data_IF_955455877071
#
_entry.id   IF_955455877071
#
_cell.length_a   1.000
_cell.length_b   1.000
_cell.length_c   1.000
_cell.angle_alpha   90.00
_cell.angle_beta   90.00
_cell.angle_gamma   90.00
#
_symmetry.space_group_name_H-M   'P 1'
#
loop_
_entity.id
_entity.type
_entity.pdbx_description
1 polymer ?
#
# COMPACT_ATOMS: atom_id res chain seq x y z
N UNK A 1 -29.55 6.15 -11.29
CA UNK A 1 -29.15 5.06 -11.10
C UNK A 1 -27.72 5.69 -10.54
N UNK A 2 -27.55 6.88 -11.18
CA UNK A 2 -26.02 7.84 -11.33
C UNK A 2 -25.88 7.44 -10.20
N UNK A 3 -26.78 8.11 -8.78
CA UNK A 3 -25.53 8.04 -7.33
C UNK A 3 -25.17 6.26 -6.92
N UNK A 4 -25.43 5.42 -7.78
CA UNK A 4 -25.25 4.38 -7.19
C UNK A 4 -24.09 4.22 -8.07
N UNK A 5 -23.78 4.42 -9.04
CA UNK A 5 -22.63 4.35 -9.73
C UNK A 5 -21.47 5.35 -9.39
N UNK A 6 -21.53 6.10 -8.84
CA UNK A 6 -21.10 7.10 -8.39
C UNK A 6 -20.07 6.86 -6.42
N UNK A 7 -21.40 6.35 -5.84
CA UNK A 7 -20.51 5.69 -4.75
C UNK A 7 -20.01 4.39 -4.98
N UNK A 8 -20.43 3.40 -5.90
CA UNK A 8 -19.84 2.17 -6.16
C UNK A 8 -18.26 2.93 -6.79
N UNK A 9 -18.26 3.79 -7.68
CA UNK A 9 -17.10 4.24 -8.34
C UNK A 9 -15.85 4.77 -7.03
N UNK A 10 -16.82 5.28 -6.17
CA UNK A 10 -15.90 6.25 -5.21
C UNK A 10 -14.82 5.27 -4.41
N UNK A 11 -15.93 4.14 -4.09
CA UNK A 11 -15.24 3.14 -2.75
C UNK A 11 -14.17 1.89 -4.36
N UNK A 12 -14.53 1.53 -5.11
CA UNK A 12 -13.48 1.62 -6.24
C UNK A 12 -12.29 2.35 -6.21
N UNK A 13 -12.35 4.00 -6.22
CA UNK A 13 -11.19 4.50 -6.42
C UNK A 13 -10.08 4.01 -5.01
N UNK A 14 -10.71 4.71 -4.07
CA UNK A 14 -10.43 4.33 -2.47
C UNK A 14 -9.91 3.26 -2.33
N UNK A 15 -10.23 2.34 -2.47
CA UNK A 15 -9.67 0.73 -2.50
C UNK A 15 -8.63 0.61 -3.12
N UNK A 16 -8.40 0.97 -4.23
CA UNK A 16 -7.34 0.87 -5.55
C UNK A 16 -6.38 2.24 -4.76
N UNK A 17 -6.61 3.21 -4.36
CA UNK A 17 -5.59 3.90 -4.08
C UNK A 17 -4.84 3.26 -3.21
N UNK A 18 -5.15 3.28 -1.88
CA UNK A 18 -5.07 2.24 -0.26
C UNK A 18 -3.83 1.28 -0.65
N UNK A 19 -4.84 0.22 -1.72
CA UNK A 19 -3.48 -0.94 -2.09
C UNK A 19 -2.65 -0.64 -2.81
N UNK A 20 -2.50 0.45 -3.78
CA UNK A 20 -1.67 0.93 -4.16
C UNK A 20 -0.74 1.32 -3.57
N UNK A 21 -1.26 2.49 -2.37
CA UNK A 21 -0.09 2.86 -1.77
C UNK A 21 0.36 1.89 -0.37
N UNK A 22 -0.26 0.61 0.23
CA UNK A 22 0.22 -0.44 0.90
C UNK A 22 1.48 -1.09 0.17
N UNK A 23 1.10 -1.34 -1.46
CA UNK A 23 1.64 -1.80 -2.01
C UNK A 23 3.19 -1.19 -2.49
N UNK A 24 3.09 -0.18 -2.25
CA UNK A 24 4.21 0.88 -2.54
C UNK A 24 5.50 1.03 -1.30
N UNK A 25 4.45 0.53 -0.20
CA UNK A 25 5.11 0.86 1.35
C UNK A 25 5.98 -0.18 1.43
N UNK A 26 5.09 -1.30 1.32
CA UNK A 26 5.64 -3.12 1.30
C UNK A 26 7.04 -3.51 0.43
N UNK A 27 6.85 -2.61 -0.90
CA UNK A 27 7.96 -2.52 -1.74
C UNK A 27 9.18 -1.96 -1.35
N UNK A 28 9.38 -0.53 -0.81
CA UNK A 28 10.18 0.04 0.00
C UNK A 28 10.63 -0.59 0.89
N UNK A 29 9.76 -1.35 1.90
CA UNK A 29 10.16 -1.86 3.16
C UNK A 29 11.10 -3.16 2.81
N UNK A 30 10.80 -3.78 2.03
CA UNK A 30 11.32 -4.85 1.59
C UNK A 30 12.60 -4.54 0.74
N UNK A 31 12.96 -3.86 0.42
CA UNK A 31 14.19 -2.91 -0.49
C UNK A 31 15.24 -2.40 0.55
N UNK A 32 14.32 -1.57 1.65
CA UNK A 32 15.34 -1.20 2.66
C UNK A 32 15.79 -2.42 3.66
N UNK A 33 15.11 -3.26 3.84
CA UNK A 33 15.61 -4.90 4.49
C UNK A 33 16.19 -5.28 4.10
N UNK A 34 16.21 -5.37 2.60
CA UNK A 34 17.38 -6.44 1.67
C UNK A 34 19.23 -5.62 2.12
N UNK A 35 18.77 -4.30 2.04
CA UNK A 35 20.02 -3.60 2.33
C UNK A 35 20.54 -3.27 3.45
N UNK A 36 20.04 -3.45 4.81
CA UNK A 36 20.43 -3.64 5.86
C UNK A 36 20.63 -4.98 6.36
N UNK A 37 21.79 -4.91 7.01
CA UNK A 37 22.35 -6.06 7.42
C UNK A 37 21.06 -6.52 9.05
N UNK A 38 21.05 -7.79 8.56
CA UNK A 38 20.11 -8.40 9.80
C UNK A 38 20.34 -7.90 11.55
N UNK A 39 21.62 -7.43 11.85
CA UNK A 39 21.80 -6.99 13.22
C UNK A 39 21.73 -5.45 13.23
N UNK A 40 21.36 -4.65 12.77
CA UNK A 40 20.99 -3.54 12.51
C UNK A 40 19.67 -3.23 12.22
N UNK A 41 19.11 -4.23 12.21
CA UNK A 41 17.38 -4.06 12.40
C UNK A 41 16.69 -3.71 13.69
N UNK A 42 16.11 -2.76 13.89
CA UNK A 42 15.43 -2.46 15.38
C UNK A 42 14.63 -3.06 15.66
N UNK A 43 13.85 -3.99 15.06
CA UNK A 43 13.07 -4.97 15.06
C UNK A 43 12.72 -6.50 15.15
N UNK A 44 14.38 -6.52 15.22
CA UNK A 44 14.37 -8.08 15.66
C UNK A 44 14.72 -7.67 16.84
#
# INVERSE_FOLDING_TARGET
MDHASFIIGSYVLTIFSVAVYALSIVRRGRKLGAITSDDDKPWI
#
